data_IF_637210270775
#
_entry.id   IF_637210270775
#
_cell.length_a   1.000
_cell.length_b   1.000
_cell.length_c   1.000
_cell.angle_alpha   90.00
_cell.angle_beta   90.00
_cell.angle_gamma   90.00
#
_symmetry.space_group_name_H-M   'P 1'
#
loop_
_entity.id
_entity.type
_entity.pdbx_description
1 polymer ?
#
# COMPACT_ATOMS: atom_id res chain seq x y z
N UNK A 1 -33.87 -26.19 -14.63
CA UNK A 1 -33.46 -24.75 -14.15
C UNK A 1 -31.98 -25.50 -13.78
N UNK A 2 -30.95 -24.66 -13.79
CA UNK A 2 -29.84 -24.88 -13.38
C UNK A 2 -29.50 -23.97 -11.73
N UNK A 3 -29.18 -24.96 -10.91
CA UNK A 3 -28.90 -24.70 -9.61
C UNK A 3 -27.98 -23.30 -9.48
N UNK A 4 -28.18 -22.21 -9.25
CA UNK A 4 -26.92 -21.77 -8.78
C UNK A 4 -26.09 -21.59 -7.80
N UNK A 5 -25.36 -21.79 -7.98
CA UNK A 5 -23.91 -21.83 -6.86
C UNK A 5 -24.46 -20.59 -6.04
N UNK A 6 -24.46 -20.91 -4.77
CA UNK A 6 -23.73 -20.09 -3.86
C UNK A 6 -23.00 -19.13 -4.01
N UNK A 7 -23.16 -17.58 -3.98
CA UNK A 7 -22.29 -16.68 -3.81
C UNK A 7 -21.62 -16.55 -2.69
N UNK A 8 -19.91 -16.86 -2.02
CA UNK A 8 -19.42 -17.15 -1.42
C UNK A 8 -19.41 -15.79 -0.26
N UNK A 9 -20.53 -15.75 0.33
CA UNK A 9 -20.50 -14.68 1.58
C UNK A 9 -19.28 -14.73 2.28
N UNK A 10 -17.92 -13.80 1.95
CA UNK A 10 -17.18 -13.67 3.09
C UNK A 10 -17.57 -12.57 3.46
N UNK A 11 -17.86 -13.15 5.09
CA UNK A 11 -18.25 -12.76 6.11
C UNK A 11 -17.25 -11.99 6.92
N UNK A 12 -16.79 -10.67 6.94
CA UNK A 12 -15.75 -10.07 7.27
C UNK A 12 -16.33 -10.26 8.51
N UNK A 13 -15.98 -11.18 9.78
CA UNK A 13 -16.81 -11.00 11.07
C UNK A 13 -15.89 -10.39 11.83
N UNK A 14 -15.90 -9.43 12.34
CA UNK A 14 -15.55 -8.36 13.85
C UNK A 14 -15.41 -8.82 14.73
N UNK A 15 -14.21 -9.33 15.11
CA UNK A 15 -14.02 -10.38 15.90
C UNK A 15 -14.52 -9.75 17.46
N UNK A 16 -15.28 -10.77 18.08
CA UNK A 16 -16.57 -11.18 19.17
C UNK A 16 -15.87 -10.17 20.61
N UNK A 17 -14.77 -9.86 20.48
CA UNK A 17 -13.47 -9.48 21.32
C UNK A 17 -13.60 -7.65 21.49
N UNK A 18 -14.04 -7.41 22.07
CA UNK A 18 -13.85 -5.56 22.27
C UNK A 18 -12.21 -5.28 22.70
N UNK A 19 -11.39 -5.35 21.58
CA UNK A 19 -10.30 -4.74 22.11
C UNK A 19 -10.10 -3.06 22.36
N UNK A 20 -10.20 -2.79 23.99
CA UNK A 20 -9.83 -1.69 24.74
C UNK A 20 -8.77 -0.39 23.52
N UNK A 21 -9.16 0.52 23.83
CA UNK A 21 -8.80 1.50 23.03
C UNK A 21 -7.31 1.67 23.81
N UNK A 22 -6.59 1.20 25.18
CA UNK A 22 -5.45 1.08 25.42
C UNK A 22 -4.81 0.09 24.56
N UNK A 23 -5.04 -1.47 24.76
CA UNK A 23 -4.31 -2.13 23.86
C UNK A 23 -4.48 -1.76 22.62
N UNK A 24 -6.02 -1.15 21.95
CA UNK A 24 -5.27 -1.13 20.60
C UNK A 24 -4.14 0.26 20.38
N UNK A 25 -4.36 1.03 21.17
CA UNK A 25 -3.31 1.95 20.89
C UNK A 25 -1.69 1.28 21.39
N UNK A 26 -1.44 0.89 22.06
CA UNK A 26 -0.07 -0.14 22.26
C UNK A 26 0.25 -1.00 21.15
N UNK A 27 -0.50 -1.60 20.28
CA UNK A 27 -0.36 -2.53 19.40
C UNK A 27 -0.40 -1.81 17.96
N UNK A 28 -0.88 -0.65 18.44
CA UNK A 28 -0.14 0.44 16.70
C UNK A 28 0.57 0.96 17.13
N UNK A 29 1.34 1.41 18.17
CA UNK A 29 1.87 2.18 18.30
C UNK A 29 3.34 1.23 17.98
N UNK A 30 3.53 0.00 18.49
CA UNK A 30 4.46 -1.35 18.17
C UNK A 30 4.57 -1.18 16.73
N UNK A 31 3.37 -1.84 15.99
CA UNK A 31 3.43 -1.93 14.70
C UNK A 31 3.90 -0.89 13.80
N UNK A 32 3.48 0.49 14.06
CA UNK A 32 3.60 1.48 13.45
C UNK A 32 5.62 1.57 13.83
N UNK A 33 6.38 1.49 14.74
CA UNK A 33 7.52 1.59 14.60
C UNK A 33 8.40 0.00 13.94
N UNK A 34 7.37 -1.08 14.12
CA UNK A 34 7.92 -2.36 13.27
C UNK A 34 7.54 -1.72 11.57
N UNK A 35 7.10 -1.19 11.72
CA UNK A 35 6.00 -1.08 10.09
C UNK A 35 7.47 0.10 9.10
N UNK A 36 7.92 0.89 10.35
CA UNK A 36 9.21 2.42 9.65
C UNK A 36 10.20 1.54 9.51
N UNK A 37 10.41 1.00 10.89
CA UNK A 37 11.49 0.24 10.76
C UNK A 37 12.03 -0.61 9.63
N UNK A 38 11.25 -1.50 9.17
CA UNK A 38 10.66 -2.23 7.74
C UNK A 38 10.70 -1.45 6.46
N UNK A 39 9.71 -0.68 6.45
CA UNK A 39 9.91 0.53 5.49
C UNK A 39 11.01 1.43 4.53
N UNK A 40 12.17 0.91 5.06
CA UNK A 40 13.32 1.80 4.73
C UNK A 40 13.51 1.27 3.16
N UNK A 41 14.29 2.44 2.62
CA UNK A 41 14.91 2.44 1.20
C UNK A 41 15.91 1.07 1.00
N UNK A 42 16.41 0.65 2.46
CA UNK A 42 17.65 0.02 2.00
C UNK A 42 16.99 -1.41 2.68
N UNK A 43 16.01 -1.70 3.62
CA UNK A 43 15.17 -2.84 3.90
C UNK A 43 14.66 -3.60 2.36
N UNK A 44 14.41 -2.30 1.39
CA UNK A 44 13.18 -2.61 0.27
C UNK A 44 14.04 -3.00 -0.78
N UNK A 45 15.54 -2.60 -1.04
CA UNK A 45 16.84 -3.15 -1.56
C UNK A 45 17.38 -4.55 -1.00
N UNK A 46 17.60 -4.49 0.13
CA UNK A 46 17.72 -5.97 0.55
C UNK A 46 16.49 -6.88 -0.08
N UNK A 47 15.29 -7.02 0.46
CA UNK A 47 14.34 -7.75 0.05
C UNK A 47 14.33 -8.02 -1.76
N UNK A 48 14.32 -6.76 -2.22
CA UNK A 48 14.61 -7.20 -3.67
C UNK A 48 15.64 -7.80 -4.34
N UNK A 49 17.46 -7.83 -3.42
CA UNK A 49 18.23 -8.42 -3.86
C UNK A 49 17.93 -10.10 -3.34
N UNK A 50 17.14 -10.50 -2.29
CA UNK A 50 16.63 -11.60 -1.87
C UNK A 50 15.70 -12.91 -2.71
N UNK A 51 15.37 -12.00 -3.95
CA UNK A 51 14.29 -12.57 -4.95
C UNK A 51 15.02 -12.43 -6.06
N UNK A 52 16.24 -12.05 -6.22
CA UNK A 52 16.95 -12.35 -7.45
C UNK A 52 17.21 -11.02 -8.16
N UNK A 53 16.50 -9.86 -7.84
CA UNK A 53 16.93 -8.13 -8.07
C UNK A 53 18.45 -8.10 -7.60
N UNK A 54 19.42 -8.27 -8.76
CA UNK A 54 20.86 -7.16 -7.95
C UNK A 54 21.44 -6.76 -9.49
N UNK A 55 22.54 -5.87 -8.57
CA UNK A 55 23.37 -4.91 -9.47
C UNK A 55 24.24 -5.94 -10.16
N UNK A 56 24.33 -6.00 -11.74
CA UNK A 56 24.93 -6.86 -12.75
C UNK A 56 24.37 -8.22 -13.51
N UNK A 57 22.72 -7.86 -12.65
CA UNK A 57 22.01 -9.39 -13.55
C UNK A 57 21.77 -8.14 -14.94
N UNK A 58 22.00 -9.08 -16.55
CA UNK A 58 21.24 -8.65 -17.17
C UNK A 58 20.04 -8.53 -17.32
N UNK A 59 19.51 -7.13 -18.32
CA UNK A 59 18.04 -6.79 -18.29
C UNK A 59 17.27 -7.55 -18.17
N UNK A 60 17.03 -8.76 -19.41
CA UNK A 60 15.82 -9.59 -19.15
C UNK A 60 16.32 -10.10 -18.14
N UNK A 61 17.35 -10.71 -17.37
CA UNK A 61 16.85 -11.46 -15.83
C UNK A 61 16.46 -10.32 -14.94
N UNK A 62 16.48 -9.06 -14.84
CA UNK A 62 16.30 -8.15 -13.71
C UNK A 62 14.60 -8.13 -14.31
N UNK A 63 14.27 -7.80 -15.57
CA UNK A 63 12.92 -8.07 -15.82
C UNK A 63 11.91 -9.23 -15.45
N UNK A 64 12.52 -10.40 -15.23
CA UNK A 64 12.16 -11.48 -14.95
C UNK A 64 11.77 -11.43 -13.41
N UNK A 65 12.68 -11.16 -12.37
CA UNK A 65 13.10 -11.20 -11.11
C UNK A 65 11.86 -9.85 -10.64
N UNK A 66 11.50 -8.85 -11.58
CA UNK A 66 10.50 -7.53 -11.13
C UNK A 66 9.58 -8.50 -11.17
N UNK A 67 8.74 -9.62 -12.44
CA UNK A 67 7.76 -10.41 -12.72
C UNK A 67 7.31 -11.21 -11.74
N UNK A 68 7.75 -11.70 -11.20
CA UNK A 68 7.86 -12.88 -10.19
C UNK A 68 7.89 -11.74 -8.28
N UNK A 69 7.93 -10.60 -8.09
CA UNK A 69 8.02 -9.74 -6.63
C UNK A 69 6.85 -9.77 -6.57
N UNK A 70 5.55 -9.90 -6.73
CA UNK A 70 4.23 -9.94 -6.33
C UNK A 70 3.78 -11.67 -5.59
N UNK A 71 4.75 -12.47 -6.15
CA UNK A 71 4.06 -13.19 -5.65
C UNK A 71 5.75 -14.35 -4.75
N UNK A 72 6.49 -13.98 -4.79
CA UNK A 72 7.55 -14.13 -3.80
C UNK A 72 7.83 -13.56 -3.09
N UNK A 73 7.07 -12.03 -2.88
CA UNK A 73 7.05 -10.96 -1.04
C UNK A 73 5.50 -11.11 -0.80
N UNK A 74 5.61 -11.08 0.65
CA UNK A 74 4.47 -11.10 0.96
C UNK A 74 4.06 -9.68 2.02
N UNK A 75 5.29 -9.26 1.48
CA UNK A 75 5.31 -7.16 2.13
C UNK A 75 5.05 -6.42 0.66
N UNK A 76 4.85 -7.16 -0.15
CA UNK A 76 4.21 -6.53 -1.54
C UNK A 76 2.63 -6.92 -1.81
N UNK A 77 1.99 -5.70 -2.17
CA UNK A 77 0.88 -6.23 -3.26
C UNK A 77 1.14 -5.63 -5.06
N UNK A 78 1.09 -6.37 -5.94
CA UNK A 78 1.17 -5.74 -6.99
C UNK A 78 0.37 -6.53 -8.38
N UNK A 79 0.52 -5.37 -9.50
CA UNK A 79 -0.33 -6.10 -10.69
C UNK A 79 0.38 -5.89 -11.80
N UNK A 80 0.20 -6.55 -13.03
CA UNK A 80 0.69 -6.59 -14.01
C UNK A 80 0.08 -5.81 -15.02
N UNK A 81 0.54 -5.02 -15.97
CA UNK A 81 -0.35 -4.66 -17.66
C UNK A 81 0.46 -4.82 -18.58
N UNK A 82 -0.01 -4.97 -19.70
CA UNK A 82 -0.09 -5.01 -21.21
C UNK A 82 0.60 -3.74 -21.62
N UNK A 83 1.06 -3.60 -22.81
CA UNK A 83 1.48 -2.11 -23.45
C UNK A 83 0.36 -1.47 -23.66
N UNK A 84 -1.17 -2.05 -23.47
CA UNK A 84 -1.87 -1.29 -23.92
C UNK A 84 -2.56 -0.27 -22.45
N UNK A 85 -1.85 -0.99 -21.19
CA UNK A 85 -2.53 -0.45 -19.87
C UNK A 85 -3.69 -1.82 -18.94
N UNK A 86 -4.16 -2.61 -20.27
CA UNK A 86 -4.97 -3.43 -19.86
C UNK A 86 -4.27 -4.59 -18.59
N UNK A 87 -4.78 -4.45 -17.49
CA UNK A 87 -4.76 -5.59 -16.21
C UNK A 87 -4.31 -7.33 -16.81
N UNK A 88 -3.12 -7.62 -16.39
CA UNK A 88 -2.97 -9.06 -16.94
C UNK A 88 -3.26 -10.25 -15.41
N UNK A 89 -3.90 -11.20 -15.77
CA UNK A 89 -3.95 -11.67 -14.57
C UNK A 89 -2.66 -12.89 -14.23
N UNK A 90 -1.74 -12.92 -15.01
CA UNK A 90 -0.92 -13.36 -14.84
C UNK A 90 0.57 -12.65 -15.59
N UNK A 91 1.52 -12.78 -15.28
CA UNK A 91 2.73 -11.84 -16.06
C UNK A 91 3.04 -12.52 -17.15
N UNK A 92 4.10 -12.06 -18.03
CA UNK A 92 4.39 -12.34 -19.39
C UNK A 92 5.20 -11.97 -19.80
N UNK A 93 6.63 -12.45 -19.74
CA UNK A 93 8.20 -11.39 -19.95
C UNK A 93 8.13 -10.81 -21.10
N UNK A 94 7.26 -10.96 -21.88
CA UNK A 94 7.31 -10.29 -23.60
C UNK A 94 6.27 -8.73 -23.52
N UNK A 95 5.12 -9.59 -23.24
CA UNK A 95 3.61 -8.75 -22.94
C UNK A 95 3.44 -7.84 -22.06
N UNK A 96 3.96 -8.41 -20.43
CA UNK A 96 3.71 -7.46 -19.55
C UNK A 96 4.82 -6.30 -20.16
N UNK A 97 4.28 -4.61 -20.00
CA UNK A 97 4.65 -3.94 -20.08
C UNK A 97 5.11 -3.08 -18.84
N UNK A 98 4.37 -2.98 -17.90
CA UNK A 98 4.23 -2.14 -16.57
C UNK A 98 3.94 -3.23 -15.02
N UNK A 99 5.00 -3.08 -14.40
CA UNK A 99 4.20 -3.63 -12.96
C UNK A 99 4.11 -2.67 -11.96
N UNK A 100 3.33 -2.39 -11.20
CA UNK A 100 3.08 -1.93 -9.90
C UNK A 100 3.03 -2.38 -8.93
N UNK A 101 3.98 -2.15 -8.04
CA UNK A 101 3.91 -2.59 -6.65
C UNK A 101 3.39 -1.83 -5.79
N UNK A 102 2.74 -2.59 -4.58
CA UNK A 102 2.41 -1.23 -3.47
C UNK A 102 2.56 -1.71 -2.10
N UNK A 103 3.60 -1.16 -1.01
CA UNK A 103 4.14 -1.45 -0.06
C UNK A 103 3.34 -0.25 1.02
N UNK A 104 4.38 -0.44 2.38
CA UNK A 104 4.38 0.37 3.12
C UNK A 104 5.96 1.10 3.13
N UNK A 105 6.22 2.61 2.66
CA UNK A 105 7.22 2.69 2.91
C UNK A 105 7.25 3.85 4.14
N UNK A 106 8.80 4.03 5.08
CA UNK A 106 8.81 5.31 6.26
C UNK A 106 9.62 5.95 5.48
N UNK A 107 9.50 7.48 5.33
CA UNK A 107 10.41 8.73 4.96
C UNK A 107 11.50 8.77 6.41
N UNK A 108 12.93 8.59 6.23
CA UNK A 108 13.97 8.81 6.94
C UNK A 108 13.81 10.47 7.85
N UNK A 109 13.77 10.52 8.87
CA UNK A 109 13.66 12.30 8.90
C UNK A 109 15.23 12.97 8.24
N UNK A 110 14.86 14.31 8.41
CA UNK A 110 15.79 15.17 7.94
C UNK A 110 17.06 14.88 9.17
N UNK A 111 18.33 15.52 8.39
CA UNK A 111 19.43 16.07 9.37
C UNK A 111 19.15 16.93 10.53
N UNK A 112 18.88 16.88 11.83
CA UNK A 112 19.06 17.22 12.73
C UNK A 112 17.49 17.63 13.59
N UNK A 113 16.71 16.29 12.85
CA UNK A 113 15.69 16.42 13.88
C UNK A 113 16.13 15.59 15.00
N UNK A 114 15.23 15.91 15.98
CA UNK A 114 15.16 15.71 17.61
C UNK A 114 14.51 14.59 17.68
N UNK A 115 13.75 13.97 16.73
CA UNK A 115 12.35 13.31 17.33
C UNK A 115 11.97 12.37 16.51
N UNK A 116 11.51 11.28 16.63
CA UNK A 116 10.94 10.38 16.38
C UNK A 116 9.53 10.14 15.66
N UNK A 117 8.94 11.31 15.97
CA UNK A 117 7.62 12.16 15.50
C UNK A 117 7.99 12.47 13.90
N UNK A 118 8.70 12.67 13.23
CA UNK A 118 9.23 12.68 11.55
C UNK A 118 9.03 11.70 11.10
N UNK A 119 9.21 10.46 11.55
CA UNK A 119 8.94 8.90 10.53
C UNK A 119 7.48 9.87 10.33
N UNK A 120 7.08 9.25 8.90
CA UNK A 120 6.05 9.27 8.97
C UNK A 120 5.56 7.91 7.76
N UNK A 121 4.61 6.74 8.20
CA UNK A 121 4.25 6.06 7.35
C UNK A 121 3.66 6.30 5.92
N UNK A 122 3.86 5.63 4.72
CA UNK A 122 3.01 5.89 3.83
C UNK A 122 2.96 4.61 2.81
N UNK A 123 1.60 4.67 2.25
CA UNK A 123 1.00 3.44 1.54
C UNK A 123 1.84 3.93 -0.38
N UNK A 124 2.64 3.30 -0.62
CA UNK A 124 3.64 3.89 -1.85
C UNK A 124 3.41 2.77 -3.04
N UNK A 125 3.25 3.01 -4.16
CA UNK A 125 3.49 2.80 -5.22
C UNK A 125 4.72 2.67 -5.69
N UNK A 126 5.33 1.71 -6.57
CA UNK A 126 6.05 2.02 -7.89
C UNK A 126 5.89 1.38 -8.84
N UNK A 127 5.54 2.23 -9.97
CA UNK A 127 5.27 1.72 -11.22
C UNK A 127 6.65 1.30 -12.30
N UNK A 128 6.88 0.24 -12.55
CA UNK A 128 8.45 -0.20 -13.24
C UNK A 128 7.85 -0.91 -14.46
N UNK A 129 8.82 0.19 -15.71
CA UNK A 129 8.25 -0.17 -17.07
C UNK A 129 9.17 -0.87 -17.32
N UNK A 130 9.10 -1.98 -18.30
CA UNK A 130 10.15 -2.46 -19.26
C UNK A 130 10.95 -2.06 -20.26
N UNK A 131 10.45 -0.84 -20.23
CA UNK A 131 11.48 -0.10 -21.40
C UNK A 131 12.83 0.17 -20.70
N UNK A 132 12.57 0.85 -19.12
CA UNK A 132 13.50 1.53 -18.65
C UNK A 132 14.49 0.51 -18.15
N UNK A 133 14.18 -1.43 -18.10
CA UNK A 133 15.29 -2.38 -17.45
C UNK A 133 15.61 -2.81 -19.13
N UNK A 134 14.89 -2.61 -20.27
CA UNK A 134 15.85 -3.41 -21.53
C UNK A 134 16.77 -2.29 -21.80
N UNK A 135 16.37 -0.63 -22.04
CA UNK A 135 17.03 0.44 -22.52
C UNK A 135 17.55 1.19 -21.48
N UNK A 136 18.17 1.21 -20.63
CA UNK A 136 18.85 1.79 -19.40
C UNK A 136 19.20 3.02 -19.24
N UNK A 137 20.16 3.14 -20.82
CA UNK A 137 20.49 4.69 -21.09
C UNK A 137 19.48 5.56 -21.26
N UNK A 138 18.26 5.35 -21.25
CA UNK A 138 17.00 6.35 -21.36
C UNK A 138 16.26 6.42 -20.52
N UNK A 139 16.58 5.72 -19.36
CA UNK A 139 16.33 6.28 -18.10
C UNK A 139 17.07 6.86 -17.28
N UNK A 140 16.84 8.34 -16.95
CA UNK A 140 17.63 9.18 -16.28
C UNK A 140 18.40 8.85 -14.67
N UNK A 141 18.48 7.11 -14.90
CA UNK A 141 19.46 6.68 -13.83
C UNK A 141 18.70 5.97 -12.47
N UNK A 142 17.72 6.26 -13.02
CA UNK A 142 16.77 5.29 -11.90
C UNK A 142 15.59 4.54 -12.39
N UNK A 143 15.21 3.61 -12.62
CA UNK A 143 14.24 2.37 -12.86
C UNK A 143 12.82 3.12 -11.75
N UNK A 144 11.91 2.97 -12.44
CA UNK A 144 10.86 3.04 -12.39
C UNK A 144 10.41 4.29 -11.04
N UNK A 145 8.67 4.35 -11.32
CA UNK A 145 8.52 5.77 -10.87
C UNK A 145 7.91 5.68 -9.05
N UNK A 146 8.40 6.10 -8.27
CA UNK A 146 8.03 6.09 -6.48
C UNK A 146 6.64 7.09 -6.35
N UNK A 147 6.08 7.07 -5.69
CA UNK A 147 4.62 7.84 -5.75
C UNK A 147 4.15 7.35 -4.27
N UNK A 148 4.07 8.18 -3.49
CA UNK A 148 3.19 8.22 -2.08
C UNK A 148 1.45 8.32 -2.11
N UNK A 149 0.86 7.60 -1.67
CA UNK A 149 -0.61 7.41 -2.01
C UNK A 149 -1.11 8.09 -0.82
N UNK A 150 -0.98 7.73 0.10
CA UNK A 150 -1.53 8.38 1.09
C UNK A 150 -0.39 7.92 2.50
N UNK A 151 -0.86 9.15 3.80
CA UNK A 151 -0.10 8.95 4.69
C UNK A 151 -1.26 8.00 6.41
N UNK A 152 -0.77 7.21 6.46
CA UNK A 152 -1.17 6.78 7.27
C UNK A 152 -0.81 6.94 9.06
N UNK A 153 -2.03 7.83 9.41
CA UNK A 153 -2.00 8.00 10.80
C UNK A 153 -1.76 6.84 12.21
N UNK A 154 -1.10 7.28 13.38
CA UNK A 154 -1.12 5.97 14.39
C UNK A 154 -2.81 6.04 14.40
N UNK A 155 -3.71 6.96 14.77
CA UNK A 155 -5.14 7.01 14.94
C UNK A 155 -5.57 6.33 14.18
N UNK A 156 -5.72 6.09 12.78
CA UNK A 156 -6.45 5.62 11.73
C UNK A 156 -5.81 4.14 12.16
N UNK A 157 -4.66 3.54 12.40
CA UNK A 157 -4.21 2.32 12.40
C UNK A 157 -4.66 1.93 13.70
N UNK A 158 -4.71 2.62 14.97
CA UNK A 158 -5.31 2.32 16.10
C UNK A 158 -6.81 1.85 16.16
N UNK A 159 -7.35 2.35 15.39
CA UNK A 159 -9.35 2.03 15.12
C UNK A 159 -8.90 0.75 14.08
N UNK A 160 -8.45 0.70 13.14
CA UNK A 160 -8.29 -0.35 12.35
C UNK A 160 -7.65 -1.62 12.77
N UNK A 161 -7.14 -1.74 14.05
CA UNK A 161 -6.79 -3.12 15.04
C UNK A 161 -7.43 -3.05 15.87
N UNK A 162 -8.77 -1.67 16.28
CA UNK A 162 -9.53 -2.21 17.16
C UNK A 162 -11.08 -2.65 17.06
N UNK A 163 -11.24 -2.73 15.35
CA UNK A 163 -12.52 -3.15 14.76
C UNK A 163 -11.76 -4.63 14.50
N UNK A 164 -10.62 -4.83 14.23
CA UNK A 164 -10.38 -6.01 13.69
C UNK A 164 -10.08 -6.05 12.00
N UNK A 165 -10.03 -5.16 11.44
CA UNK A 165 -9.83 -4.94 9.90
C UNK A 165 -8.67 -5.13 9.30
N UNK A 166 -7.50 -5.37 10.21
CA UNK A 166 -6.24 -5.79 9.56
C UNK A 166 -6.03 -6.88 10.60
N UNK A 167 -6.31 -7.93 10.78
CA UNK A 167 -6.35 -9.09 11.72
C UNK A 167 -6.85 -10.39 10.90
N UNK A 168 -6.26 -11.56 10.71
CA UNK A 168 -6.45 -12.16 10.58
C UNK A 168 -7.86 -13.24 11.64
N UNK A 169 -7.91 -14.33 11.27
CA UNK A 169 -9.16 -15.16 12.18
C UNK A 169 -8.38 -15.42 13.73
N UNK A 170 -6.99 -15.64 13.67
CA UNK A 170 -6.31 -15.73 15.13
C UNK A 170 -6.27 -14.63 15.45
N UNK A 171 -6.23 -13.43 15.36
CA UNK A 171 -5.86 -11.99 16.17
C UNK A 171 -5.02 -11.27 15.42
N UNK A 172 -3.94 -12.55 14.65
CA UNK A 172 -3.12 -11.55 14.38
C UNK A 172 -2.48 -10.24 13.25
N UNK A 173 -1.49 -9.98 13.09
CA UNK A 173 -1.90 -8.30 11.94
C UNK A 173 -1.18 -8.71 10.49
N UNK A 174 -2.47 -9.19 9.60
CA UNK A 174 -2.10 -9.50 8.63
C UNK A 174 -1.42 -8.35 7.65
N UNK A 175 -0.36 -8.54 6.85
CA UNK A 175 0.61 -7.00 6.45
C UNK A 175 -0.57 -6.98 4.85
N UNK A 176 -0.85 -8.12 4.25
CA UNK A 176 -1.36 -8.09 3.03
C UNK A 176 -2.72 -7.81 3.09
N UNK A 177 -3.30 -7.91 3.59
CA UNK A 177 -5.15 -7.19 4.52
C UNK A 177 -4.52 -6.13 4.91
N UNK A 178 -3.60 -5.65 5.54
CA UNK A 178 -3.60 -3.70 5.68
C UNK A 178 -3.30 -3.33 4.48
N UNK A 179 -2.42 -4.00 3.14
CA UNK A 179 -1.89 -3.25 2.15
C UNK A 179 -3.21 -3.03 1.25
N UNK A 180 -3.94 -4.25 1.41
CA UNK A 180 -5.44 -4.58 0.24
C UNK A 180 -6.19 -3.30 0.79
N UNK A 181 -6.31 -3.42 2.20
CA UNK A 181 -7.95 -2.41 2.84
C UNK A 181 -7.04 -0.24 2.39
N UNK A 182 -5.46 -0.59 2.38
CA UNK A 182 -5.44 0.65 2.25
C UNK A 182 -5.20 1.55 0.54
N UNK A 183 -4.90 0.18 -0.27
CA UNK A 183 -5.10 0.23 -1.82
C UNK A 183 -6.36 0.72 -1.73
N UNK A 184 -7.26 -0.04 -1.76
CA UNK A 184 -9.06 0.29 -2.08
C UNK A 184 -9.45 1.66 -1.04
N UNK A 185 -8.80 1.95 0.11
CA UNK A 185 -9.86 3.14 0.50
C UNK A 185 -8.63 4.36 0.23
N UNK A 186 -7.45 4.55 -0.45
CA UNK A 186 -7.13 5.79 -1.11
C UNK A 186 -7.88 5.48 -2.68
N UNK A 187 -7.56 4.69 -3.67
CA UNK A 187 -8.09 4.42 -4.81
C UNK A 187 -9.55 4.98 -4.83
N UNK A 188 -10.51 4.79 -4.25
CA UNK A 188 -11.87 5.50 -3.69
C UNK A 188 -11.87 6.74 -2.94
N UNK A 189 -11.34 7.56 -2.69
CA UNK A 189 -10.53 8.22 -1.94
C UNK A 189 -10.05 9.58 -3.62
N UNK A 190 -9.47 9.23 -4.40
CA UNK A 190 -8.48 9.57 -5.55
C UNK A 190 -9.07 10.03 -6.47
N UNK A 191 -10.54 8.85 -6.79
CA UNK A 191 -11.26 8.52 -7.65
C UNK A 191 -12.54 10.19 -7.25
N UNK A 192 -12.76 9.98 -5.88
CA UNK A 192 -13.82 11.45 -5.31
C UNK A 192 -13.00 12.38 -5.80
N UNK A 193 -11.89 12.49 -5.32
CA UNK A 193 -10.60 13.81 -5.37
C UNK A 193 -10.41 14.06 -7.09
N UNK A 194 -10.33 13.56 -7.73
CA UNK A 194 -10.30 13.72 -9.46
C UNK A 194 -11.82 14.01 -10.09
N UNK A 195 -12.80 14.06 -9.31
CA UNK A 195 -14.54 14.15 -9.74
C UNK A 195 -14.94 15.53 -8.66
N UNK A 196 -14.24 15.73 -7.53
CA UNK A 196 -14.60 16.85 -7.02
C UNK A 196 -13.89 18.15 -7.50
N UNK A 197 -12.48 17.59 -7.55
CA UNK A 197 -10.98 18.64 -7.58
C UNK A 197 -11.46 19.88 -6.56
N UNK A 198 -11.79 19.65 -5.87
CA UNK A 198 -11.89 20.95 -4.52
C UNK A 198 -10.45 20.51 -3.18
N UNK A 199 -10.27 21.33 -2.72
CA UNK A 199 -8.81 21.43 -1.80
C UNK A 199 -9.22 22.55 -0.94
N UNK A 200 -9.45 22.17 0.70
CA UNK A 200 -8.96 21.00 1.11
C UNK A 200 -9.88 20.04 1.32
N UNK A 201 -10.08 19.02 1.15
CA UNK A 201 -11.15 18.15 1.01
C UNK A 201 -10.94 16.78 2.31
N UNK A 202 -12.20 16.48 2.35
CA UNK A 202 -12.11 15.35 3.52
C UNK A 202 -13.22 14.07 3.07
N UNK A 203 -12.83 12.82 2.74
CA UNK A 203 -13.15 11.84 1.90
C UNK A 203 -13.96 11.11 3.00
N UNK A 204 -14.84 10.15 3.28
CA UNK A 204 -15.55 9.52 4.14
C UNK A 204 -15.73 7.90 3.06
N UNK A 205 -14.98 7.64 3.25
CA UNK A 205 -14.81 5.86 2.21
C UNK A 205 -15.61 4.94 3.18
N UNK A 206 -16.09 4.32 2.52
CA UNK A 206 -17.29 3.19 3.25
C UNK A 206 -16.62 1.98 2.37
N UNK A 207 -16.10 1.08 3.28
CA UNK A 207 -14.95 -0.01 2.61
C UNK A 207 -15.36 -1.36 4.08
N UNK A 208 -16.16 -2.19 3.37
CA UNK A 208 -16.37 -3.32 4.26
C UNK A 208 -16.57 -3.06 5.65
N UNK A 209 -17.93 -2.25 5.92
CA UNK A 209 -18.95 -1.71 6.77
C UNK A 209 -18.40 -0.89 7.81
N UNK A 210 -16.90 -0.14 7.19
CA UNK A 210 -16.50 0.63 8.01
C UNK A 210 -16.31 2.09 7.27
N UNK A 211 -16.54 3.16 7.93
CA UNK A 211 -16.14 4.74 7.51
C UNK A 211 -14.81 4.93 7.51
N UNK A 212 -13.53 5.14 6.07
CA UNK A 212 -12.41 5.41 6.58
C UNK A 212 -12.75 7.00 6.56
N UNK A 213 -11.74 7.71 6.87
CA UNK A 213 -11.99 8.95 6.86
C UNK A 213 -10.31 9.99 6.03
N UNK A 214 -10.52 10.06 5.03
CA UNK A 214 -8.87 10.37 4.13
C UNK A 214 -9.11 12.09 3.61
N UNK A 215 -8.11 12.55 4.32
CA UNK A 215 -8.30 14.23 4.40
C UNK A 215 -7.37 14.39 2.75
N UNK A 216 -7.28 14.89 1.85
CA UNK A 216 -6.94 15.58 0.97
C UNK A 216 -6.48 17.49 1.21
N UNK A 217 -5.08 17.33 0.88
CA UNK A 217 -4.86 18.71 0.70
C UNK A 217 -3.49 19.11 -0.07
N UNK A 218 -2.82 20.53 0.00
CA UNK A 218 -1.82 20.88 -0.53
C UNK A 218 -0.43 20.83 0.37
N UNK A 219 0.54 19.67 0.28
CA UNK A 219 1.32 19.90 0.27
C UNK A 219 2.34 21.10 0.12
N UNK A 220 3.66 21.07 1.50
CA UNK A 220 4.77 22.16 1.32
C UNK A 220 5.40 22.83 -0.30
N UNK A 221 4.90 21.29 -1.28
CA UNK A 221 5.71 21.73 -2.65
C UNK A 221 4.19 21.99 -3.62
N UNK A 222 3.15 22.44 -2.97
CA UNK A 222 1.93 22.46 -3.68
C UNK A 222 1.56 20.92 -4.51
N UNK A 223 2.01 20.10 -4.26
CA UNK A 223 1.65 18.76 -4.55
C UNK A 223 -0.02 18.14 -3.68
N UNK A 224 -0.50 17.66 -4.49
CA UNK A 224 -2.16 16.83 -3.23
C UNK A 224 -1.31 15.62 -2.61
N UNK A 225 -1.27 15.93 -0.88
CA UNK A 225 -1.29 14.86 -0.08
C UNK A 225 -2.46 14.29 0.32
N UNK A 226 -2.83 12.82 0.43
CA UNK A 226 -3.93 12.44 0.93
C UNK A 226 -3.18 11.91 2.31
N UNK A 227 -3.78 12.21 3.68
CA UNK A 227 -3.74 11.31 4.95
C UNK A 227 -5.14 10.68 5.30
N UNK A 228 -4.55 8.91 5.76
CA UNK A 228 -5.85 8.46 6.47
C UNK A 228 -5.90 8.74 7.61
N UNK A 229 -6.53 9.94 8.30
CA UNK A 229 -7.08 10.42 9.38
C UNK A 229 -7.49 9.18 10.55
N UNK A 230 -8.53 8.73 10.10
CA UNK A 230 -9.04 7.88 11.36
C UNK A 230 -10.36 7.01 10.56
N UNK A 231 -11.02 5.95 11.58
CA UNK A 231 -12.05 5.49 10.91
C UNK A 231 -13.05 5.23 11.90
N UNK A 232 -14.35 5.39 11.87
CA UNK A 232 -15.40 4.96 12.06
C UNK A 232 -16.20 3.92 11.69
N UNK A 233 -17.19 2.65 12.60
CA UNK A 233 -18.20 2.22 12.49
C UNK A 233 -18.57 2.92 11.12
N UNK A 234 -19.06 1.54 10.46
CA UNK A 234 -20.20 1.86 9.69
C UNK A 234 -21.60 2.07 10.14
N UNK A 235 -22.43 2.73 9.28
CA UNK A 235 -24.06 2.56 9.90
C UNK A 235 -24.65 0.83 10.39
N UNK A 236 -24.90 0.61 11.48
CA UNK A 236 -25.67 -0.86 11.69
C UNK A 236 -27.06 -0.81 10.96
#
# INVERSE_FOLDING_TARGET
MPKRIPEPTIKVSTPEYEISDNTAMIKAQRLMKELKAYGTAKNFAQKCAEVGFHEGLSPTRRWRAILKMPQLREDLFGAWYDRKGQLMLKPDPKKTATVQLWFLASNTPPIGATDDSWTALFLTMIALQRREFLNPQTANHQPGTVINLVKVTLHALQRMIQRGFVLTEKGEISFIQLLECLTQVWAIADDRYREEGTLPAEYKIDYQGAIFVVKASEDYWGKIAMTLVTMYPGKA
#
